data_IF_237871824705
#
_entry.id   IF_237871824705
#
_cell.length_a   1.000
_cell.length_b   1.000
_cell.length_c   1.000
_cell.angle_alpha   90.00
_cell.angle_beta   90.00
_cell.angle_gamma   90.00
#
_symmetry.space_group_name_H-M   'P 1'
#
loop_
_entity.id
_entity.type
_entity.pdbx_description
1 polymer ?
#
# COMPACT_ATOMS: atom_id res chain seq x y z
N UNK A 1 2.35 3.03 10.91
CA UNK A 1 2.62 4.21 9.62
C UNK A 1 3.73 3.93 8.83
N UNK A 2 5.16 4.22 9.74
CA UNK A 2 6.35 4.15 8.97
C UNK A 2 6.73 2.64 7.87
N UNK A 3 6.07 1.46 8.48
CA UNK A 3 6.43 0.71 7.60
C UNK A 3 5.20 0.96 6.14
N UNK A 4 4.10 0.88 6.41
CA UNK A 4 3.17 1.70 5.27
C UNK A 4 3.52 2.60 4.22
N UNK A 5 4.53 3.70 4.88
CA UNK A 5 5.49 4.94 4.06
C UNK A 5 6.14 3.91 3.00
N UNK A 6 7.22 3.68 3.88
CA UNK A 6 8.58 2.90 3.70
C UNK A 6 7.99 1.91 2.40
N UNK A 7 6.84 0.82 2.48
CA UNK A 7 6.35 -0.06 1.88
C UNK A 7 6.28 0.80 -0.04
N UNK A 8 5.46 1.84 0.03
CA UNK A 8 5.03 2.18 -1.14
C UNK A 8 5.60 4.04 -1.08
N UNK A 9 6.72 4.42 -0.60
CA UNK A 9 7.67 5.06 -1.32
C UNK A 9 7.26 6.48 -0.77
N UNK A 10 5.73 6.52 0.07
CA UNK A 10 5.00 7.86 -0.24
C UNK A 10 3.86 7.90 1.31
N UNK A 11 4.04 9.29 1.80
CA UNK A 11 2.80 9.13 3.02
C UNK A 11 1.76 9.59 2.35
N UNK A 12 1.17 10.33 1.35
CA UNK A 12 -0.08 10.13 0.84
C UNK A 12 -0.75 8.97 0.44
N UNK A 13 0.03 8.24 -0.19
CA UNK A 13 -0.89 6.71 -0.35
C UNK A 13 -1.32 6.16 0.65
N UNK A 14 -0.21 5.72 1.19
CA UNK A 14 -0.92 4.96 2.90
C UNK A 14 -2.25 5.77 3.49
N UNK A 15 -1.78 6.69 3.56
CA UNK A 15 -2.48 8.15 4.66
C UNK A 15 -4.37 7.50 3.62
N UNK A 16 -4.20 7.80 2.35
CA UNK A 16 -5.66 7.39 1.97
C UNK A 16 -6.17 6.45 1.96
N UNK A 17 -5.13 5.24 1.72
CA UNK A 17 -5.89 3.55 2.42
C UNK A 17 -6.47 3.48 3.70
N UNK A 18 -5.45 4.30 4.72
CA UNK A 18 -5.75 4.21 6.15
C UNK A 18 -7.20 5.18 6.32
N UNK A 19 -7.60 5.89 5.56
CA UNK A 19 -8.72 6.88 5.57
C UNK A 19 -9.73 6.30 4.66
N UNK A 20 -9.37 4.90 4.03
CA UNK A 20 -10.98 4.38 2.76
C UNK A 20 -11.21 4.92 1.46
N UNK A 21 -10.07 6.27 1.82
CA UNK A 21 -10.36 6.54 0.17
C UNK A 21 -9.80 5.62 -1.06
N UNK A 22 -9.01 5.18 -0.56
CA UNK A 22 -8.38 4.44 -1.82
C UNK A 22 -7.81 2.81 -1.32
N UNK A 23 -8.16 2.31 -2.05
CA UNK A 23 -7.79 0.20 -1.63
C UNK A 23 -6.33 0.02 -1.86
N UNK A 24 -5.61 -0.80 -1.12
CA UNK A 24 -4.14 -0.79 -0.89
C UNK A 24 -3.74 -1.47 -2.58
N UNK A 25 -4.65 -2.24 -2.95
CA UNK A 25 -4.01 -2.41 -4.62
C UNK A 25 -3.97 -1.52 -5.62
N UNK A 26 -4.44 -0.13 -5.36
CA UNK A 26 -4.95 0.85 -6.72
C UNK A 26 -3.68 1.42 -5.94
N UNK A 27 -3.25 1.60 -4.29
CA UNK A 27 -1.99 2.54 -4.00
C UNK A 27 -1.12 2.15 -4.42
N UNK A 28 -0.72 1.18 -4.33
CA UNK A 28 0.58 -0.65 -4.91
C UNK A 28 0.62 -0.17 -6.73
N UNK A 29 -0.60 0.17 -7.40
CA UNK A 29 -0.28 0.56 -8.62
C UNK A 29 0.08 1.56 -8.83
N UNK A 30 -0.44 2.61 -7.94
CA UNK A 30 -0.09 3.88 -8.23
C UNK A 30 1.70 4.59 -7.78
N UNK A 31 1.93 3.83 -6.81
CA UNK A 31 3.64 3.80 -6.47
C UNK A 31 4.60 3.25 -7.56
N UNK A 32 3.68 2.09 -8.24
CA UNK A 32 4.62 1.63 -9.23
C UNK A 32 4.54 1.98 -10.68
N UNK A 33 4.00 3.16 -10.79
CA UNK A 33 3.48 4.34 -12.09
C UNK A 33 5.11 3.66 -12.96
N UNK A 34 6.26 4.44 -12.66
CA UNK A 34 7.48 3.86 -13.50
C UNK A 34 7.77 2.36 -13.85
N UNK A 35 7.82 1.35 -12.69
CA UNK A 35 8.02 0.40 -12.93
C UNK A 35 6.86 -0.18 -14.60
N UNK A 36 5.42 0.11 -14.25
CA UNK A 36 4.52 -0.18 -15.31
C UNK A 36 4.71 0.40 -16.43
N UNK A 37 5.51 1.82 -16.60
CA UNK A 37 5.82 2.57 -18.33
C UNK A 37 7.14 1.87 -18.76
N UNK A 38 7.83 1.20 -17.56
CA UNK A 38 9.06 0.37 -18.19
C UNK A 38 8.59 -0.97 -18.80
N UNK A 39 7.56 -1.75 -18.11
CA UNK A 39 7.31 -2.93 -18.68
C UNK A 39 6.30 -2.83 -19.54
N UNK A 40 5.64 -1.72 -20.47
CA UNK A 40 5.00 -1.21 -21.70
C UNK A 40 6.01 -1.26 -22.67
N UNK A 41 7.41 -0.30 -22.30
CA UNK A 41 8.63 -0.12 -23.09
C UNK A 41 8.99 -1.74 -23.08
N UNK A 42 9.55 -3.00 -22.60
CA UNK A 42 10.48 -3.51 -22.31
C UNK A 42 10.12 -4.92 -22.01
N UNK A 43 8.70 -4.95 -21.73
CA UNK A 43 7.80 -6.22 -21.04
C UNK A 43 8.28 -6.54 -19.81
N UNK A 44 7.37 -7.66 -19.33
CA UNK A 44 7.10 -7.98 -18.27
C UNK A 44 7.70 -9.07 -17.82
N UNK A 45 8.90 -9.39 -16.53
CA UNK A 45 9.43 -10.40 -15.97
C UNK A 45 8.44 -10.81 -14.82
N UNK A 46 7.34 -11.60 -14.59
CA UNK A 46 6.31 -11.95 -14.22
C UNK A 46 6.60 -12.58 -12.81
N UNK A 47 7.84 -13.18 -12.71
CA UNK A 47 8.09 -13.94 -11.48
C UNK A 47 8.49 -12.64 -10.30
N UNK A 48 9.10 -11.37 -11.20
CA UNK A 48 9.68 -10.39 -10.27
C UNK A 48 8.62 -9.58 -9.76
N UNK A 49 8.18 -8.78 -11.00
CA UNK A 49 6.86 -7.94 -11.07
C UNK A 49 5.84 -8.16 -10.59
N UNK A 50 5.53 -9.27 -10.59
CA UNK A 50 3.93 -10.17 -10.03
C UNK A 50 4.24 -10.03 -8.60
N UNK A 51 5.41 -10.84 -8.12
CA UNK A 51 5.44 -10.95 -7.19
C UNK A 51 5.59 -9.95 -6.11
N UNK A 52 6.72 -8.42 -6.92
CA UNK A 52 6.45 -7.23 -6.07
C UNK A 52 5.06 -6.54 -6.00
N UNK A 53 4.04 -6.62 -7.10
CA UNK A 53 3.04 -6.17 -6.52
C UNK A 53 2.09 -6.50 -5.84
N UNK A 54 1.95 -8.19 -5.51
CA UNK A 54 1.78 -8.75 -4.67
C UNK A 54 2.56 -8.89 -3.27
N UNK A 55 3.38 -8.39 -3.20
CA UNK A 55 3.97 -8.68 -2.18
C UNK A 55 3.76 -7.11 -0.99
N UNK A 56 3.73 -5.43 -1.93
CA UNK A 56 3.75 -4.54 -1.57
C UNK A 56 2.63 -4.38 -1.25
N UNK A 57 1.79 -4.81 -1.79
CA UNK A 57 -0.10 -4.87 -1.48
C UNK A 57 -0.01 -5.38 0.03
N UNK A 58 0.52 -6.70 0.04
CA UNK A 58 0.43 -7.21 1.03
C UNK A 58 0.91 -6.78 2.50
N UNK A 59 1.90 -5.67 2.24
CA UNK A 59 2.66 -4.91 3.54
C UNK A 59 1.69 -3.82 3.63
N UNK A 60 1.43 -2.91 2.76
CA UNK A 60 0.64 -1.94 2.82
C UNK A 60 -1.32 -2.11 3.46
N UNK A 61 -1.74 -3.36 2.79
CA UNK A 61 -2.63 -3.66 3.62
C UNK A 61 -3.11 -3.77 5.18
N UNK A 62 -1.53 -4.73 5.31
CA UNK A 62 -1.18 -5.36 6.40
C UNK A 62 -0.96 -4.35 7.95
N UNK A 63 -0.06 -3.31 7.43
CA UNK A 63 0.09 -1.94 8.25
C UNK A 63 -0.85 -0.97 8.17
N UNK A 64 -1.64 -0.53 7.00
CA UNK A 64 -3.01 0.24 7.10
C UNK A 64 -4.01 -0.57 7.97
N UNK A 65 -4.18 -1.81 7.88
CA UNK A 65 -4.97 -2.84 9.32
C UNK A 65 -4.71 -2.06 10.48
N UNK A 66 -2.99 -3.07 10.78
CA UNK A 66 -2.79 -2.17 11.96
C UNK A 66 -2.76 -0.78 12.60
N UNK A 67 -2.63 0.18 11.65
CA UNK A 67 -2.76 1.59 12.10
C UNK A 67 -4.42 2.18 12.36
N UNK A 68 -5.12 1.41 11.62
CA UNK A 68 -6.47 1.66 11.86
C UNK A 68 -6.91 0.86 12.82
N UNK A 69 -6.70 -0.49 13.37
CA UNK A 69 -7.14 -0.87 14.21
C UNK A 69 -6.81 -0.26 15.90
N UNK A 70 -5.13 0.22 15.61
CA UNK A 70 -4.80 1.02 16.89
C UNK A 70 -5.61 2.29 16.74
N UNK A 71 -5.51 3.04 15.76
CA UNK A 71 -5.86 4.66 15.94
C UNK A 71 -7.87 4.39 16.75
N UNK A 72 -8.65 3.19 16.39
CA UNK A 72 -9.88 3.53 16.62
C UNK A 72 -10.28 2.35 17.72
N UNK A 73 -9.51 1.45 17.85
CA UNK A 73 -9.47 0.98 19.39
C UNK A 73 -9.92 1.75 20.66
N UNK A 74 -8.76 2.72 20.45
CA UNK A 74 -8.84 3.97 21.76
C UNK A 74 -10.06 4.64 22.18
N UNK A 75 -10.66 4.51 20.94
CA UNK A 75 -12.29 5.37 21.05
C UNK A 75 -13.01 4.38 21.55
N UNK A 76 -13.22 3.13 21.60
CA UNK A 76 -14.36 2.07 22.19
C UNK A 76 -14.01 2.03 24.12
N UNK A 77 -12.89 2.55 24.24
CA UNK A 77 -12.35 2.71 25.49
C UNK A 77 -13.52 3.28 26.69
N UNK A 78 -13.43 4.30 26.00
CA UNK A 78 -14.31 5.57 26.95
C UNK A 78 -15.63 5.77 27.16
N UNK A 79 -16.40 4.71 26.84
CA UNK A 79 -18.33 4.45 27.09
C UNK A 79 -18.66 3.85 28.02
#
# INVERSE_FOLDING_TARGET
MQYAVESVKSVLLPYSVVTFKLQAEDAVHRAMLEQKAQIETWGSVEWAHGVEEEELTTRLAAAALFVYFNSNAVTKKSL
#
